data_IF_171458237110
#
_entry.id   IF_171458237110
#
_cell.length_a   1.000
_cell.length_b   1.000
_cell.length_c   1.000
_cell.angle_alpha   90.00
_cell.angle_beta   90.00
_cell.angle_gamma   90.00
#
_symmetry.space_group_name_H-M   'P 1'
#
loop_
_entity.id
_entity.type
_entity.pdbx_description
1 polymer ?
#
# COMPACT_ATOMS: atom_id res chain seq x y z
N UNK A 1 -38.65 -65.59 10.92
CA UNK A 1 -38.23 -66.85 10.58
C UNK A 1 -37.72 -66.45 8.93
N UNK A 2 -36.90 -66.12 8.69
CA UNK A 2 -35.58 -66.79 8.81
C UNK A 2 -35.57 -67.08 7.08
N UNK A 3 -34.33 -66.69 6.43
CA UNK A 3 -33.59 -67.36 5.23
C UNK A 3 -33.18 -66.51 3.63
N UNK A 4 -32.81 -65.70 3.75
CA UNK A 4 -31.77 -65.72 3.23
C UNK A 4 -31.48 -66.90 1.50
N UNK A 5 -30.56 -66.05 0.70
CA UNK A 5 -29.41 -66.35 0.03
C UNK A 5 -29.94 -66.79 -1.12
N UNK A 6 -29.72 -66.48 -2.35
CA UNK A 6 -28.61 -66.01 -3.40
C UNK A 6 -28.68 -67.19 -4.50
N UNK A 7 -28.85 -66.64 -6.01
CA UNK A 7 -28.02 -67.65 -6.90
C UNK A 7 -28.16 -66.61 -7.84
N UNK A 8 -26.82 -65.96 -8.45
CA UNK A 8 -26.47 -65.48 -9.85
C UNK A 8 -26.78 -66.49 -10.78
N UNK A 9 -26.60 -66.09 -12.08
CA UNK A 9 -25.47 -66.51 -13.30
C UNK A 9 -26.20 -65.69 -14.66
N UNK A 10 -25.08 -65.12 -15.18
CA UNK A 10 -25.39 -64.69 -16.69
C UNK A 10 -25.08 -65.25 -17.12
N UNK A 11 -25.77 -65.29 -18.61
CA UNK A 11 -24.88 -64.60 -19.99
C UNK A 11 -25.56 -64.23 -21.17
N UNK A 12 -25.56 -63.08 -22.01
CA UNK A 12 -25.86 -62.68 -23.01
C UNK A 12 -25.20 -63.16 -24.57
N UNK A 13 -25.63 -63.49 -25.64
CA UNK A 13 -25.20 -62.62 -26.74
C UNK A 13 -26.69 -62.16 -27.56
N UNK A 14 -26.36 -60.87 -27.62
CA UNK A 14 -26.41 -60.49 -28.78
C UNK A 14 -26.81 -60.38 -30.02
N UNK A 15 -27.70 -59.51 -30.79
CA UNK A 15 -27.93 -58.96 -32.02
C UNK A 15 -27.67 -57.50 -32.23
N UNK A 16 -27.15 -56.86 -33.35
CA UNK A 16 -26.85 -55.77 -33.62
C UNK A 16 -28.12 -55.74 -34.43
N UNK A 17 -28.74 -54.74 -34.94
CA UNK A 17 -29.70 -54.49 -35.85
C UNK A 17 -29.92 -53.20 -36.09
N UNK A 18 -29.31 -52.49 -36.71
CA UNK A 18 -28.83 -51.10 -37.52
C UNK A 18 -30.39 -50.87 -37.91
N UNK A 19 -30.93 -49.91 -36.99
CA UNK A 19 -32.39 -48.85 -37.52
C UNK A 19 -32.15 -47.48 -37.14
N UNK A 20 -32.35 -47.18 -38.61
CA UNK A 20 -32.53 -45.62 -37.54
C UNK A 20 -33.66 -45.08 -37.45
N UNK A 21 -33.95 -44.60 -36.48
CA UNK A 21 -35.39 -44.04 -36.40
C UNK A 21 -35.48 -42.47 -35.80
N UNK A 22 -35.87 -41.82 -36.36
CA UNK A 22 -36.06 -40.43 -36.34
C UNK A 22 -35.68 -39.49 -34.88
N UNK A 23 -35.28 -38.72 -34.45
CA UNK A 23 -35.07 -37.54 -33.07
C UNK A 23 -36.68 -37.18 -33.09
N UNK A 24 -37.21 -37.51 -31.98
CA UNK A 24 -37.97 -36.06 -31.49
C UNK A 24 -37.79 -35.74 -31.38
N UNK A 25 -38.54 -34.36 -31.91
CA UNK A 25 -38.10 -32.96 -31.65
C UNK A 25 -37.85 -32.43 -30.06
N UNK A 26 -36.40 -32.07 -29.30
CA UNK A 26 -36.37 -31.53 -28.59
C UNK A 26 -37.31 -30.79 -27.91
N UNK A 27 -38.21 -30.28 -27.02
CA UNK A 27 -38.50 -28.68 -27.04
C UNK A 27 -37.81 -27.90 -26.48
N UNK A 28 -37.08 -27.19 -26.80
CA UNK A 28 -36.48 -25.78 -26.43
C UNK A 28 -36.37 -25.86 -25.13
N UNK A 29 -35.88 -26.12 -24.37
CA UNK A 29 -35.30 -25.23 -23.10
C UNK A 29 -35.70 -23.94 -22.77
N UNK A 30 -36.79 -23.62 -22.05
CA UNK A 30 -37.10 -22.08 -22.10
C UNK A 30 -35.64 -21.38 -21.63
N UNK A 31 -35.56 -20.13 -22.14
CA UNK A 31 -33.92 -19.72 -21.64
C UNK A 31 -34.04 -19.37 -19.95
N UNK A 32 -32.99 -19.00 -19.54
CA UNK A 32 -32.93 -18.93 -18.03
C UNK A 32 -33.35 -17.38 -17.81
N UNK A 33 -34.86 -17.50 -17.39
CA UNK A 33 -34.65 -16.52 -16.86
C UNK A 33 -34.47 -15.77 -15.44
N UNK A 34 -33.25 -14.80 -15.61
CA UNK A 34 -32.09 -14.56 -14.73
C UNK A 34 -33.46 -13.27 -13.84
N UNK A 35 -33.46 -13.86 -12.83
CA UNK A 35 -33.92 -13.09 -11.54
C UNK A 35 -33.24 -11.55 -11.53
N UNK A 36 -33.93 -10.70 -11.34
CA UNK A 36 -33.53 -9.08 -10.70
C UNK A 36 -32.78 -9.90 -9.90
N UNK A 37 -31.33 -8.93 -9.97
CA UNK A 37 -30.39 -8.98 -8.95
C UNK A 37 -30.41 -8.53 -7.62
N UNK A 38 -30.02 -9.82 -6.75
CA UNK A 38 -29.97 -9.53 -5.07
C UNK A 38 -28.72 -9.42 -5.58
N UNK A 39 -28.34 -8.19 -5.00
CA UNK A 39 -27.50 -7.71 -4.91
C UNK A 39 -26.23 -8.99 -3.81
N UNK A 40 -25.91 -9.39 -4.19
CA UNK A 40 -24.70 -10.68 -3.86
C UNK A 40 -23.61 -10.00 -4.04
N UNK A 41 -23.40 -9.21 -2.79
CA UNK A 41 -21.96 -8.49 -2.47
C UNK A 41 -20.71 -9.25 -2.64
N UNK A 42 -20.17 -8.43 -4.18
CA UNK A 42 -19.27 -9.14 -4.73
C UNK A 42 -18.25 -9.13 -4.04
N UNK A 43 -17.19 -10.26 -3.74
CA UNK A 43 -15.94 -10.73 -2.47
C UNK A 43 -14.75 -10.07 -3.55
N UNK A 44 -13.66 -9.16 -2.61
CA UNK A 44 -12.23 -8.91 -3.05
C UNK A 44 -11.84 -9.57 -1.97
N UNK A 45 -10.26 -10.40 -3.11
CA UNK A 45 -10.05 -11.19 -2.19
C UNK A 45 -8.36 -10.51 -1.93
N UNK A 46 -8.02 -10.29 -1.35
CA UNK A 46 -6.32 -10.07 -0.67
C UNK A 46 -5.76 -11.80 -0.32
N UNK A 47 -4.51 -11.66 -0.98
CA UNK A 47 -3.18 -12.79 0.03
C UNK A 47 -2.04 -12.14 0.00
N UNK A 48 -1.12 -12.60 1.15
CA UNK A 48 0.56 -11.40 0.56
C UNK A 48 1.25 -12.30 2.16
N UNK A 49 2.03 -11.92 1.81
CA UNK A 49 3.10 -11.72 2.40
C UNK A 49 3.79 -10.99 3.44
N UNK A 50 3.93 -10.61 4.52
CA UNK A 50 4.66 -9.83 5.34
C UNK A 50 6.25 -10.14 5.90
N UNK A 51 7.13 -9.00 5.49
CA UNK A 51 8.60 -9.20 5.91
C UNK A 51 8.73 -7.66 6.71
N UNK A 52 9.60 -7.70 7.63
CA UNK A 52 10.54 -6.35 7.93
C UNK A 52 11.64 -5.93 6.79
N UNK A 53 11.59 -4.70 7.57
CA UNK A 53 13.01 -4.08 6.31
C UNK A 53 14.07 -4.82 5.93
N UNK A 54 14.32 -5.56 6.64
CA UNK A 54 15.59 -6.46 6.47
C UNK A 54 14.72 -8.08 5.63
N UNK A 55 13.96 -7.93 5.20
CA UNK A 55 13.57 -9.06 3.96
C UNK A 55 13.08 -10.39 4.90
N UNK A 56 12.87 -10.36 6.23
CA UNK A 56 12.84 -11.47 7.06
C UNK A 56 11.27 -11.74 7.04
N UNK A 57 10.83 -12.93 7.10
CA UNK A 57 9.21 -12.98 6.75
C UNK A 57 8.79 -12.89 8.26
N UNK A 58 7.67 -12.50 8.68
CA UNK A 58 7.13 -11.31 10.02
C UNK A 58 5.72 -12.23 9.70
N UNK A 59 5.83 -13.39 11.11
CA UNK A 59 4.93 -14.64 11.18
C UNK A 59 4.11 -13.56 12.63
N UNK A 60 2.71 -13.46 12.59
CA UNK A 60 2.00 -13.04 14.10
C UNK A 60 1.67 -11.48 13.69
N UNK A 61 1.82 -11.04 12.40
CA UNK A 61 1.38 -9.92 11.82
C UNK A 61 -0.30 -9.52 12.15
N UNK A 62 -0.77 -8.88 12.47
CA UNK A 62 -2.29 -8.35 12.86
C UNK A 62 -2.73 -7.09 11.16
N UNK A 63 -3.22 -8.08 10.42
CA UNK A 63 -3.71 -7.59 9.15
C UNK A 63 -5.15 -7.19 9.07
N UNK A 64 -5.00 -6.08 9.05
CA UNK A 64 -6.64 -5.87 9.08
C UNK A 64 -7.34 -4.87 7.75
N UNK A 65 -8.66 -5.24 7.05
CA UNK A 65 -8.99 -4.79 5.77
C UNK A 65 -10.52 -4.95 6.33
N UNK A 66 -11.26 -3.39 5.65
CA UNK A 66 -12.81 -3.39 5.92
C UNK A 66 -13.20 -3.19 7.54
N UNK A 67 -12.60 -3.60 8.69
CA UNK A 67 -12.55 -4.22 10.17
C UNK A 67 -12.57 -5.49 10.22
N UNK A 68 -12.26 -6.20 9.17
CA UNK A 68 -11.96 -7.62 9.22
C UNK A 68 -10.76 -7.90 9.72
N UNK A 69 -10.47 -8.76 10.27
CA UNK A 69 -9.13 -9.08 11.10
C UNK A 69 -8.36 -10.66 11.07
N UNK A 70 -6.84 -10.61 10.13
CA UNK A 70 -6.73 -11.86 10.07
C UNK A 70 -5.10 -11.27 11.02
N UNK A 71 -4.63 -13.16 11.50
CA UNK A 71 -3.06 -12.50 11.36
C UNK A 71 -2.38 -13.88 10.98
N UNK A 72 -1.13 -13.27 10.59
CA UNK A 72 0.20 -14.16 9.34
C UNK A 72 0.45 -15.17 10.02
N UNK A 73 0.63 -16.21 9.42
CA UNK A 73 1.22 -17.52 9.64
C UNK A 73 2.48 -17.73 9.70
N UNK A 74 3.20 -18.74 9.95
CA UNK A 74 4.76 -18.86 10.73
C UNK A 74 5.72 -18.81 9.27
N UNK A 75 4.67 -18.95 8.04
CA UNK A 75 5.32 -18.23 6.92
C UNK A 75 5.54 -17.03 6.51
N UNK A 76 4.50 -15.97 7.68
CA UNK A 76 4.18 -14.75 7.37
C UNK A 76 3.34 -14.09 6.44
N UNK A 77 2.57 -15.29 5.65
CA UNK A 77 1.31 -15.23 5.25
C UNK A 77 -0.43 -15.18 5.37
N UNK A 78 -1.31 -14.28 4.69
CA UNK A 78 -2.36 -14.21 5.01
C UNK A 78 -2.97 -14.68 3.88
N UNK A 79 -4.43 -14.39 4.26
CA UNK A 79 -5.69 -14.65 3.17
C UNK A 79 -6.86 -13.97 3.54
N UNK A 80 -7.49 -12.92 2.57
CA UNK A 80 -8.55 -12.91 3.37
C UNK A 80 -9.54 -12.33 2.03
N UNK A 81 -10.95 -12.61 2.33
CA UNK A 81 -12.21 -11.84 1.17
C UNK A 81 -13.13 -10.95 2.37
N UNK A 82 -13.29 -10.11 1.39
CA UNK A 82 -14.21 -9.03 2.04
C UNK A 82 -14.78 -8.80 1.44
N UNK A 83 -16.16 -7.96 1.72
CA UNK A 83 -17.05 -7.23 0.65
C UNK A 83 -16.34 -6.09 -0.27
N UNK A 84 -16.75 -6.18 -1.09
CA UNK A 84 -16.60 -5.17 -2.05
C UNK A 84 -17.00 -3.58 -2.37
N UNK A 85 -16.03 -2.69 -2.42
CA UNK A 85 -15.73 -1.29 -2.03
C UNK A 85 -15.65 -0.68 -3.26
N UNK A 86 -16.41 0.06 -3.98
CA UNK A 86 -15.97 1.27 -4.84
C UNK A 86 -14.78 1.95 -4.24
N UNK A 87 -15.12 2.33 -3.34
CA UNK A 87 -13.83 3.01 -2.59
C UNK A 87 -12.40 2.85 -2.31
N UNK A 88 -12.30 1.48 -2.85
CA UNK A 88 -10.84 1.06 -2.56
C UNK A 88 -10.93 0.08 -1.05
N UNK A 89 -9.69 -0.19 -0.91
CA UNK A 89 -9.30 -0.88 0.46
C UNK A 89 -8.10 -0.51 1.44
N UNK A 90 -7.77 0.03 2.28
CA UNK A 90 -7.19 0.06 3.66
C UNK A 90 -6.74 -1.06 4.09
N UNK A 91 -5.71 -1.61 3.78
CA UNK A 91 -4.93 -2.67 4.49
C UNK A 91 -3.87 -2.39 5.63
N UNK A 92 -4.15 -2.51 6.78
CA UNK A 92 -3.44 -2.11 7.82
C UNK A 92 -3.09 -3.46 8.46
N UNK A 93 -1.24 -3.16 9.08
CA UNK A 93 -0.39 -4.27 9.42
C UNK A 93 -0.07 -3.55 10.72
N UNK A 94 0.03 -4.60 11.65
CA UNK A 94 0.54 -4.39 13.49
C UNK A 94 0.90 -5.28 13.77
N UNK A 95 2.43 -4.99 14.39
CA UNK A 95 3.05 -6.10 15.18
C UNK A 95 4.05 -5.47 16.13
N UNK A 96 3.47 -5.58 17.71
CA UNK A 96 5.36 -5.02 18.63
C UNK A 96 6.37 -5.15 18.15
N UNK A 97 7.29 -4.11 18.24
CA UNK A 97 8.30 -4.04 17.82
C UNK A 97 8.85 -3.54 16.13
N UNK A 98 7.40 -3.59 15.44
CA UNK A 98 7.72 -2.81 14.65
C UNK A 98 6.74 -1.27 14.34
N UNK A 99 7.29 -0.77 12.96
CA UNK A 99 6.66 0.15 12.94
C UNK A 99 5.10 -0.36 12.34
N UNK A 100 3.81 -0.14 12.56
CA UNK A 100 3.07 0.29 11.65
C UNK A 100 2.60 0.69 10.29
N UNK A 101 1.63 -0.42 9.87
CA UNK A 101 1.95 0.30 7.63
C UNK A 101 0.94 0.10 7.70
N UNK A 102 0.25 1.44 6.58
CA UNK A 102 -1.53 1.11 6.13
C UNK A 102 -0.82 1.06 4.72
N UNK A 103 -1.65 0.48 3.52
CA UNK A 103 -1.38 0.49 1.89
C UNK A 103 -3.10 0.46 1.46
N UNK A 104 -3.06 1.56 0.85
CA UNK A 104 -4.08 1.45 -0.33
C UNK A 104 -4.42 0.45 -1.89
N UNK A 105 -5.39 0.47 -1.99
CA UNK A 105 -5.78 -0.40 -3.01
C UNK A 105 -6.85 -0.58 -3.23
N UNK A 106 -7.02 -0.33 -4.73
CA UNK A 106 -8.88 0.04 -5.94
C UNK A 106 -9.42 -1.25 -5.97
N UNK A 107 -8.58 -2.44 -5.49
CA UNK A 107 -9.11 -3.55 -5.56
C UNK A 107 -8.54 -4.53 -5.40
N UNK A 108 -9.04 -6.13 -5.09
CA UNK A 108 -8.53 -7.15 -4.70
C UNK A 108 -7.74 -7.58 -5.34
N UNK A 109 -6.20 -7.87 -4.05
CA UNK A 109 -4.91 -8.19 -5.29
C UNK A 109 -4.07 -9.57 -4.29
N UNK A 110 -3.74 -10.43 -5.40
CA UNK A 110 -3.15 -11.59 -4.71
C UNK A 110 -1.71 -11.54 -4.50
N UNK A 111 -1.05 -12.23 -3.68
CA UNK A 111 0.42 -12.68 -4.10
C UNK A 111 0.99 -10.92 -3.47
N UNK A 112 0.65 -10.45 -2.84
CA UNK A 112 1.37 -8.90 -2.22
C UNK A 112 2.54 -9.12 -1.42
N UNK A 113 3.88 -8.37 -1.72
CA UNK A 113 4.43 -8.25 -0.15
C UNK A 113 4.55 -7.02 0.48
N UNK A 114 4.26 -7.24 1.15
CA UNK A 114 4.23 -6.14 2.54
C UNK A 114 5.98 -5.86 3.01
N UNK A 115 6.01 -4.40 3.35
CA UNK A 115 7.33 -4.60 3.87
C UNK A 115 6.52 -3.62 5.41
N UNK A 116 7.16 -3.66 6.67
CA UNK A 116 7.08 -3.34 7.72
C UNK A 116 8.70 -2.68 8.26
N UNK A 117 8.92 -1.44 8.99
CA UNK A 117 9.86 -1.10 9.23
C UNK A 117 10.35 -1.52 10.75
N UNK A 118 11.53 -1.81 11.05
CA UNK A 118 12.03 -2.55 11.84
C UNK A 118 11.87 -1.59 13.12
N UNK A 119 11.36 -1.51 13.87
CA UNK A 119 11.22 -0.57 15.65
C UNK A 119 12.97 -0.96 16.21
N UNK A 120 13.04 0.16 16.59
CA UNK A 120 14.06 0.26 17.69
C UNK A 120 13.54 0.47 18.97
N UNK A 121 13.21 -0.60 20.23
CA UNK A 121 12.72 -0.82 21.29
C UNK A 121 13.76 -0.45 22.39
N UNK A 122 13.01 0.37 23.14
CA UNK A 122 13.73 0.75 24.27
C UNK A 122 12.71 0.49 25.80
N UNK A 123 13.00 -0.21 26.63
CA UNK A 123 12.34 -0.12 28.16
C UNK A 123 12.45 1.01 28.79
N UNK A 124 11.64 1.54 29.46
CA UNK A 124 11.36 3.00 30.05
C UNK A 124 10.59 2.23 31.56
N UNK A 125 10.62 3.27 32.37
CA UNK A 125 10.34 3.62 33.48
C UNK A 125 9.04 4.69 33.11
N UNK A 126 7.83 4.19 33.56
CA UNK A 126 7.16 5.27 33.28
C UNK A 126 6.54 6.55 33.75
N UNK A 127 7.69 6.13 35.35
CA UNK A 127 7.62 6.94 36.42
C UNK A 127 8.68 8.12 36.31
N UNK A 128 9.82 8.30 35.26
CA UNK A 128 10.63 9.00 35.11
C UNK A 128 10.67 9.43 33.73
N UNK A 129 11.16 10.81 33.46
CA UNK A 129 11.39 11.28 32.24
C UNK A 129 12.51 10.64 31.63
N UNK A 130 11.93 10.40 30.69
CA UNK A 130 13.19 9.27 29.18
C UNK A 130 13.36 9.89 28.38
N UNK A 131 14.23 9.49 28.00
CA UNK A 131 14.63 9.84 26.08
C UNK A 131 14.97 8.94 25.43
N UNK A 132 14.07 8.41 24.16
CA UNK A 132 14.49 7.71 23.54
C UNK A 132 15.12 8.22 22.20
N UNK A 133 16.25 7.80 22.13
CA UNK A 133 17.39 8.33 20.61
C UNK A 133 17.55 7.18 20.33
N UNK A 134 16.95 6.81 18.19
CA UNK A 134 17.18 6.02 17.98
C UNK A 134 18.43 6.16 17.33
N UNK A 135 19.21 5.34 16.63
CA UNK A 135 20.38 5.23 15.66
C UNK A 135 19.87 5.96 14.10
N UNK A 136 18.75 6.00 13.80
CA UNK A 136 18.27 6.81 12.50
C UNK A 136 18.45 8.36 13.23
N UNK A 137 18.41 8.54 14.23
CA UNK A 137 18.53 9.71 14.93
C UNK A 137 16.83 10.51 15.15
N UNK A 138 16.19 9.65 15.23
CA UNK A 138 14.81 10.19 15.68
C UNK A 138 15.05 10.09 17.15
N UNK A 139 14.61 11.05 18.06
CA UNK A 139 14.49 11.09 19.04
C UNK A 139 13.24 11.43 19.92
N UNK A 140 12.83 10.91 21.13
CA UNK A 140 11.26 10.75 21.69
C UNK A 140 11.60 11.18 23.24
N UNK A 141 11.17 12.72 23.72
CA UNK A 141 11.15 12.85 25.07
C UNK A 141 9.86 12.41 25.78
N UNK A 142 9.72 11.53 26.57
CA UNK A 142 8.74 11.12 27.51
C UNK A 142 8.75 11.94 28.74
N UNK A 143 7.35 12.53 29.57
CA UNK A 143 8.01 13.19 30.82
C UNK A 143 6.93 11.75 31.65
N UNK A 144 7.54 11.68 33.05
CA UNK A 144 6.90 11.24 33.87
C UNK A 144 5.70 11.01 33.92
N UNK A 145 4.65 10.01 34.16
CA UNK A 145 3.32 9.74 34.66
C UNK A 145 2.51 10.34 33.14
N UNK A 146 2.53 10.34 32.02
CA UNK A 146 2.01 10.65 30.97
C UNK A 146 1.95 9.78 30.38
N UNK A 147 1.98 8.44 30.38
CA UNK A 147 1.04 7.39 29.69
C UNK A 147 0.35 6.19 30.36
N UNK A 148 -0.97 6.08 29.88
CA UNK A 148 -1.91 5.57 30.37
C UNK A 148 -2.90 4.48 29.32
N UNK A 149 -3.38 3.56 29.35
CA UNK A 149 -3.90 2.54 29.09
C UNK A 149 -5.21 2.77 27.90
N UNK A 150 -5.87 1.95 27.49
CA UNK A 150 -6.80 2.47 26.81
C UNK A 150 -8.19 2.99 27.61
N UNK A 151 -8.16 2.24 29.14
CA UNK A 151 -9.14 3.17 30.32
C UNK A 151 -8.56 4.41 31.00
N UNK A 152 -7.43 5.08 30.64
CA UNK A 152 -7.05 6.38 31.21
C UNK A 152 -6.20 5.66 32.22
N UNK A 153 -5.71 4.61 32.72
CA UNK A 153 -5.40 4.31 33.40
C UNK A 153 -3.60 4.29 33.32
N UNK A 154 -3.04 5.19 34.73
CA UNK A 154 -1.73 5.15 34.31
C UNK A 154 -0.66 4.15 34.32
N UNK A 155 0.26 3.97 33.77
CA UNK A 155 1.10 2.97 32.95
C UNK A 155 1.92 2.95 34.63
N UNK A 156 2.43 2.03 35.35
CA UNK A 156 3.02 1.76 36.58
C UNK A 156 4.07 0.71 36.02
N UNK A 157 3.84 -0.23 35.23
CA UNK A 157 4.91 -1.19 35.43
C UNK A 157 6.03 -0.93 34.08
N UNK A 158 7.40 -1.59 33.80
CA UNK A 158 7.99 -1.06 32.74
C UNK A 158 7.58 -1.23 31.58
N UNK A 159 7.95 -0.02 30.58
CA UNK A 159 6.98 0.06 29.08
C UNK A 159 7.92 0.12 28.21
N UNK A 160 7.08 -1.02 27.09
CA UNK A 160 8.49 -0.44 25.73
C UNK A 160 8.25 0.00 25.17
N UNK A 161 8.92 1.20 24.41
CA UNK A 161 9.14 2.30 23.80
C UNK A 161 9.27 1.94 22.01
N UNK A 162 8.51 1.29 20.87
CA UNK A 162 8.79 1.76 19.72
C UNK A 162 9.21 2.84 18.72
N UNK A 163 10.05 2.84 18.60
CA UNK A 163 10.61 3.90 17.75
C UNK A 163 10.96 3.79 16.16
N UNK A 164 10.54 3.69 15.19
CA UNK A 164 11.14 3.71 13.79
C UNK A 164 11.18 4.99 12.96
N UNK A 165 11.51 5.35 12.43
CA UNK A 165 11.94 5.95 11.17
C UNK A 165 11.36 5.62 9.84
N UNK A 166 10.44 6.12 9.19
CA UNK A 166 9.91 5.27 7.64
C UNK A 166 10.87 6.00 6.28
N UNK A 167 10.79 5.31 5.21
CA UNK A 167 11.46 5.40 3.85
C UNK A 167 10.85 6.11 3.56
N UNK A 168 10.96 7.19 3.07
CA UNK A 168 10.49 8.48 2.22
C UNK A 168 9.10 7.78 0.93
N UNK A 169 9.54 6.95 0.77
CA UNK A 169 8.69 6.42 -0.19
C UNK A 169 7.53 4.93 -0.12
N UNK A 170 7.81 4.84 1.53
CA UNK A 170 6.54 3.59 1.93
C UNK A 170 6.13 4.61 3.53
N UNK A 171 5.77 5.58 3.21
CA UNK A 171 4.82 6.42 4.55
C UNK A 171 3.57 5.43 4.68
N UNK A 172 3.04 4.80 5.24
CA UNK A 172 1.84 4.17 5.72
C UNK A 172 0.72 5.16 4.66
N UNK A 173 -0.11 4.52 4.43
CA UNK A 173 -1.10 4.90 3.71
C UNK A 173 -0.69 5.11 2.20
N UNK A 174 -1.94 6.35 1.36
CA UNK A 174 -1.80 6.24 -0.24
C UNK A 174 -1.03 7.97 -0.31
N UNK A 175 -0.43 8.42 0.75
CA UNK A 175 0.13 9.64 0.71
C UNK A 175 -0.65 10.81 0.45
N UNK A 176 -1.68 10.59 0.23
CA UNK A 176 -3.07 11.37 0.42
C UNK A 176 -3.44 12.12 2.19
N UNK A 177 -3.61 13.64 2.51
CA UNK A 177 -3.81 14.18 3.65
C UNK A 177 -5.34 14.96 3.62
N UNK A 178 -5.88 15.15 4.81
CA UNK A 178 -6.28 16.43 5.07
C UNK A 178 -6.01 17.38 5.53
N UNK A 179 -5.59 19.08 5.15
CA UNK A 179 -5.51 20.20 5.74
C UNK A 179 -6.53 20.67 7.04
N UNK A 180 -5.54 21.56 7.66
CA UNK A 180 -6.43 21.73 8.79
C UNK A 180 -7.91 23.27 8.34
N UNK A 181 -8.10 23.10 6.56
CA UNK A 181 -9.48 23.85 6.25
C UNK A 181 -9.73 23.00 5.64
N UNK A 182 -9.93 21.44 5.84
CA UNK A 182 -10.67 20.71 5.28
C UNK A 182 -10.32 19.95 3.82
N UNK A 183 -9.22 20.45 3.30
CA UNK A 183 -9.12 20.40 1.80
C UNK A 183 -7.99 18.79 1.82
N UNK A 184 -8.46 18.16 0.75
CA UNK A 184 -7.66 16.82 0.27
C UNK A 184 -6.41 17.66 -0.14
N UNK A 185 -5.50 17.04 0.03
CA UNK A 185 -4.35 17.36 -0.11
C UNK A 185 -3.34 16.20 -0.39
N UNK A 186 -2.33 15.98 -1.39
CA UNK A 186 -0.91 15.10 -1.25
C UNK A 186 0.27 15.27 -0.12
N UNK A 187 1.48 14.50 0.21
CA UNK A 187 2.43 14.97 1.12
C UNK A 187 3.63 14.52 0.24
N UNK A 188 4.75 15.08 0.30
CA UNK A 188 5.46 15.10 -0.42
C UNK A 188 7.12 14.63 1.06
N UNK A 189 7.39 13.60 1.39
CA UNK A 189 8.14 13.33 2.21
C UNK A 189 9.16 13.73 2.78
N UNK A 190 9.48 14.63 3.91
CA UNK A 190 10.82 14.98 4.21
C UNK A 190 10.65 13.91 5.55
N UNK A 191 10.00 13.45 6.14
CA UNK A 191 10.45 12.83 6.88
C UNK A 191 9.25 12.33 7.94
N UNK A 192 9.24 11.01 8.72
CA UNK A 192 8.02 10.62 9.06
C UNK A 192 8.53 9.45 9.91
N UNK A 193 7.84 9.39 11.07
CA UNK A 193 8.07 8.95 12.65
C UNK A 193 7.18 7.88 12.90
N UNK A 194 7.30 6.31 13.75
CA UNK A 194 6.27 5.79 14.52
C UNK A 194 7.03 5.78 15.58
N UNK A 195 5.89 6.19 16.77
CA UNK A 195 6.14 6.00 18.30
C UNK A 195 5.22 5.21 18.53
N UNK A 196 5.64 4.14 19.10
CA UNK A 196 4.68 3.05 20.13
C UNK A 196 4.96 2.94 21.18
N UNK A 197 4.19 2.74 22.29
CA UNK A 197 4.23 2.33 23.27
C UNK A 197 3.62 0.88 24.24
N UNK A 198 4.05 0.01 24.49
CA UNK A 198 3.32 -1.12 25.16
C UNK A 198 3.83 -1.68 26.67
N UNK A 199 2.68 -1.82 27.40
CA UNK A 199 3.10 -2.38 28.82
C UNK A 199 3.85 -4.28 28.95
N UNK A 200 4.16 -4.87 30.05
CA UNK A 200 5.13 -5.67 29.76
C UNK A 200 3.55 -7.32 29.18
N UNK A 201 2.58 -7.29 29.03
CA UNK A 201 1.11 -7.68 28.59
C UNK A 201 1.38 -7.55 26.74
N UNK A 202 2.16 -6.92 26.48
CA UNK A 202 1.97 -5.99 25.26
C UNK A 202 0.77 -5.39 24.93
N UNK A 203 0.27 -5.15 25.56
CA UNK A 203 -1.02 -3.98 25.45
C UNK A 203 -0.61 -2.56 25.17
N UNK A 204 -1.36 -1.65 24.74
CA UNK A 204 -0.92 -0.55 23.90
C UNK A 204 -1.37 0.65 25.04
N UNK A 205 -0.08 1.58 25.28
CA UNK A 205 -0.40 2.67 25.70
C UNK A 205 -0.14 4.01 25.08
N UNK A 206 -0.45 4.73 25.61
CA UNK A 206 -0.50 6.42 24.76
C UNK A 206 -0.41 7.65 25.87
N UNK A 207 -0.01 8.85 25.24
CA UNK A 207 -0.12 9.56 26.06
C UNK A 207 -1.79 10.38 26.89
N UNK A 208 -1.53 10.48 28.13
CA UNK A 208 -2.79 11.00 28.76
C UNK A 208 -3.29 12.18 28.31
N UNK A 209 -4.76 12.92 28.14
CA UNK A 209 -5.22 13.87 27.84
C UNK A 209 -4.74 15.03 28.58
N UNK A 210 -4.16 15.59 27.64
CA UNK A 210 -3.60 17.45 28.02
C UNK A 210 -1.99 16.87 28.55
N UNK A 211 -1.75 15.34 28.69
CA UNK A 211 -0.31 15.31 28.41
C UNK A 211 0.59 15.73 26.66
N UNK A 212 2.06 15.91 26.86
CA UNK A 212 2.78 16.19 25.90
C UNK A 212 3.97 15.12 25.93
N UNK A 213 4.17 14.79 24.77
CA UNK A 213 6.02 14.46 24.29
C UNK A 213 6.63 15.55 23.64
N UNK A 214 7.92 15.45 23.40
CA UNK A 214 8.55 16.42 22.29
C UNK A 214 9.24 15.18 21.16
N UNK A 215 9.31 14.97 20.27
CA UNK A 215 9.51 14.60 19.17
C UNK A 215 11.14 15.36 18.14
N UNK A 216 11.69 14.85 17.43
CA UNK A 216 12.54 15.01 16.91
C UNK A 216 12.31 14.00 15.30
N UNK A 217 11.97 14.85 14.51
CA UNK A 217 11.74 13.97 12.92
C UNK A 217 13.23 14.39 12.13
N UNK A 218 13.92 13.71 11.88
CA UNK A 218 15.29 13.60 11.21
C UNK A 218 15.12 14.10 10.08
N UNK A 219 15.35 14.33 8.98
CA UNK A 219 15.51 14.63 7.46
C UNK A 219 16.00 13.44 6.73
N UNK A 220 15.26 12.36 5.81
CA UNK A 220 15.64 11.20 5.79
C UNK A 220 16.88 11.64 4.97
N UNK A 221 17.63 10.22 5.06
CA UNK A 221 19.14 10.49 4.26
C UNK A 221 19.32 10.77 2.39
N UNK A 222 17.75 9.73 2.91
CA UNK A 222 17.37 9.68 1.24
C UNK A 222 17.14 11.17 0.43
N UNK A 223 17.00 11.98 1.22
CA UNK A 223 16.44 13.81 0.60
C UNK A 223 17.72 14.60 1.54
N UNK A 224 18.74 14.50 2.09
CA UNK A 224 19.61 14.66 2.71
C UNK A 224 19.74 16.26 3.41
N UNK A 225 19.16 16.85 3.20
CA UNK A 225 18.54 18.13 4.25
C UNK A 225 17.13 18.77 3.61
N UNK A 226 16.76 19.70 4.94
CA UNK A 226 15.25 20.37 4.80
C UNK A 226 15.14 21.04 3.24
N UNK A 227 14.15 20.49 1.90
CA UNK A 227 14.43 21.35 1.36
C UNK A 227 14.21 23.11 0.96
N UNK A 228 15.07 23.76 0.15
CA UNK A 228 15.09 25.02 0.40
C UNK A 228 13.47 25.58 -0.08
N UNK A 229 12.70 24.97 -0.24
CA UNK A 229 11.23 25.98 -0.34
C UNK A 229 10.71 25.87 0.64
N UNK A 230 11.01 24.82 2.02
CA UNK A 230 10.18 25.17 3.27
C UNK A 230 10.67 26.50 3.95
N UNK A 231 12.09 26.65 3.57
CA UNK A 231 12.69 28.02 4.26
C UNK A 231 12.56 29.21 3.87
N UNK A 232 12.21 29.27 2.36
CA UNK A 232 11.91 30.54 1.72
C UNK A 232 10.78 30.81 1.63
N UNK A 233 9.70 29.90 1.94
CA UNK A 233 8.31 29.84 2.42
C UNK A 233 7.48 29.57 1.03
N UNK A 234 8.00 28.99 0.31
CA UNK A 234 7.61 28.89 -1.34
C UNK A 234 6.62 26.92 -1.27
N UNK A 235 7.05 26.35 -0.32
CA UNK A 235 6.37 25.32 0.10
C UNK A 235 6.09 25.38 1.70
N UNK A 236 4.87 24.61 1.91
CA UNK A 236 4.19 24.00 3.07
C UNK A 236 4.48 23.36 3.54
N UNK A 237 5.30 23.30 4.71
CA UNK A 237 5.55 22.02 5.90
C UNK A 237 4.22 21.99 6.58
N UNK A 238 3.98 20.82 6.93
CA UNK A 238 2.66 21.05 8.40
C UNK A 238 3.29 19.61 9.18
N UNK A 239 2.98 19.40 10.18
CA UNK A 239 2.64 18.52 10.79
C UNK A 239 1.15 17.58 10.65
N UNK A 240 1.55 16.17 10.30
CA UNK A 240 0.74 15.22 9.89
C UNK A 240 0.46 14.38 10.70
N UNK A 241 -0.72 13.70 11.05
CA UNK A 241 -0.94 12.52 11.54
C UNK A 241 -1.67 11.44 10.77
N UNK A 242 -1.25 10.09 10.78
CA UNK A 242 -1.77 9.22 10.57
C UNK A 242 -3.27 8.78 10.89
N UNK A 243 -4.24 8.40 10.07
CA UNK A 243 -5.57 7.86 10.61
C UNK A 243 -5.67 6.75 9.96
N UNK A 244 -5.16 6.05 10.56
CA UNK A 244 -5.42 4.10 10.13
C UNK A 244 -6.73 3.27 9.85
N UNK A 245 -7.95 4.74 10.43
CA UNK A 245 -9.38 4.22 10.39
C UNK A 245 -9.36 4.51 8.71
N UNK A 246 -8.97 5.71 8.66
CA UNK A 246 -9.52 6.51 7.07
C UNK A 246 -8.24 6.21 5.66
N UNK A 247 -7.33 5.84 6.28
CA UNK A 247 -6.33 5.57 5.25
C UNK A 247 -5.65 6.70 4.79
N UNK A 248 -5.65 8.10 5.92
CA UNK A 248 -5.34 9.27 5.47
C UNK A 248 -4.37 10.09 6.21
N UNK A 249 -3.54 10.85 6.14
CA UNK A 249 -2.45 11.58 6.44
C UNK A 249 -4.03 12.67 7.40
N UNK A 250 -3.76 13.05 8.31
CA UNK A 250 -4.72 14.38 8.68
C UNK A 250 -3.60 15.56 9.74
N UNK A 251 -3.84 16.58 9.31
CA UNK A 251 -2.66 17.91 9.64
C UNK A 251 -2.97 18.13 11.00
N UNK A 252 -2.09 18.37 11.98
CA UNK A 252 -2.37 18.71 13.48
C UNK A 252 -1.74 20.07 13.63
N UNK A 253 -2.43 20.68 14.52
CA UNK A 253 -1.89 22.12 14.67
C UNK A 253 -0.80 21.19 16.20
N UNK A 254 0.16 21.08 15.93
CA UNK A 254 1.33 20.60 16.87
C UNK A 254 2.58 22.20 16.53
N UNK A 255 2.64 22.34 17.66
CA UNK A 255 3.95 23.40 17.51
C UNK A 255 5.25 22.66 16.84
N UNK A 256 5.71 23.14 16.16
CA UNK A 256 7.04 22.94 15.72
C UNK A 256 8.10 23.83 15.39
N UNK A 257 9.65 23.39 15.11
CA UNK A 257 10.73 24.53 14.92
C UNK A 257 11.21 23.13 14.00
N UNK A 258 11.24 23.99 12.80
CA UNK A 258 11.85 23.55 11.48
C UNK A 258 13.63 24.08 11.33
N UNK A 259 14.44 22.58 11.06
CA UNK A 259 15.90 23.02 10.65
C UNK A 259 16.03 22.25 9.54
N UNK A 260 17.39 22.60 9.68
CA UNK A 260 18.40 22.23 8.04
C UNK A 260 18.13 20.62 8.12
N UNK A 261 18.15 19.66 9.09
CA UNK A 261 18.50 18.41 9.36
C UNK A 261 17.09 17.64 9.99
N UNK A 262 16.10 18.48 10.01
CA UNK A 262 14.96 17.94 10.47
C UNK A 262 14.22 18.85 11.26
N UNK A 263 13.11 18.33 12.13
CA UNK A 263 11.64 19.18 12.66
C UNK A 263 11.74 18.67 14.07
N UNK A 264 11.46 19.44 15.04
CA UNK A 264 11.18 19.40 16.56
C UNK A 264 9.66 19.65 16.30
N UNK A 265 8.83 18.90 17.13
CA UNK A 265 7.74 19.01 17.42
C UNK A 265 7.18 18.71 19.03
N UNK A 266 5.77 18.50 18.72
CA UNK A 266 5.12 18.49 20.71
C UNK A 266 3.87 17.66 20.00
N UNK A 267 3.98 16.37 20.78
CA UNK A 267 2.85 15.25 20.89
C UNK A 267 1.94 15.42 21.60
N UNK A 268 0.74 15.59 21.31
CA UNK A 268 -0.36 16.07 22.45
C UNK A 268 -1.23 14.40 22.49
N UNK A 269 -1.55 14.50 24.10
CA UNK A 269 -2.34 13.33 24.28
C UNK A 269 -3.76 13.57 24.14
N UNK A 270 -4.70 12.62 23.53
CA UNK A 270 -5.99 13.06 23.31
C UNK A 270 -6.78 11.72 24.02
N UNK A 271 -6.05 10.87 24.62
CA UNK A 271 -6.38 9.59 24.90
C UNK A 271 -7.24 8.45 24.14
N UNK A 272 -7.39 8.82 23.31
CA UNK A 272 -7.80 7.97 22.13
C UNK A 272 -6.78 6.98 22.31
N UNK A 273 -7.40 5.15 22.65
CA UNK A 273 -6.99 3.84 22.05
C UNK A 273 -7.63 3.01 21.59
N UNK A 274 -7.66 2.21 20.57
CA UNK A 274 -8.27 1.00 20.25
C UNK A 274 -7.23 0.07 19.84
N UNK A 275 -7.77 -1.37 20.44
CA UNK A 275 -6.80 -2.13 20.22
C UNK A 275 -5.17 -2.39 20.57
N UNK A 276 -4.19 -3.48 20.70
CA UNK A 276 -3.24 -3.95 20.65
C UNK A 276 -2.46 -3.23 20.40
N UNK A 277 -2.40 -2.54 19.17
CA UNK A 277 -1.01 -1.35 19.19
C UNK A 277 -1.56 0.67 19.02
N UNK A 278 -1.11 1.08 19.63
CA UNK A 278 -1.72 2.74 19.83
C UNK A 278 -2.06 3.35 18.79
N UNK A 279 -3.23 3.07 17.95
CA UNK A 279 -4.45 3.88 16.91
C UNK A 279 -3.60 5.09 17.23
N UNK A 280 -3.22 5.67 15.58
CA UNK A 280 -2.87 6.90 15.25
C UNK A 280 -3.65 7.87 15.93
N UNK A 281 -4.75 7.59 16.81
CA UNK A 281 -5.55 8.89 16.60
C UNK A 281 -5.14 9.82 18.32
N UNK A 282 -4.24 8.78 18.90
CA UNK A 282 -4.18 9.36 20.22
C UNK A 282 -2.97 10.29 20.59
N UNK A 283 -1.87 10.61 21.41
CA UNK A 283 -0.90 11.70 21.13
C UNK A 283 0.29 10.84 20.09
N UNK A 284 0.45 9.32 20.54
CA UNK A 284 1.41 8.63 20.04
C UNK A 284 1.27 7.90 18.87
N UNK A 285 1.63 7.48 18.28
CA UNK A 285 1.55 6.93 16.66
C UNK A 285 2.39 6.97 15.25
N UNK A 286 2.16 7.47 14.27
CA UNK A 286 2.54 7.85 12.87
C UNK A 286 2.38 9.27 12.66
N UNK A 287 3.37 9.95 13.34
CA UNK A 287 3.57 11.42 12.73
C UNK A 287 4.91 11.73 11.46
N UNK A 288 4.46 12.98 10.29
CA UNK A 288 5.31 13.09 9.76
C UNK A 288 5.25 14.25 9.70
N UNK A 289 6.48 14.85 9.40
CA UNK A 289 6.81 16.44 9.42
C UNK A 289 6.78 16.76 7.71
N UNK A 290 5.54 16.72 6.50
CA UNK A 290 5.66 16.51 5.68
C UNK A 290 5.14 18.11 4.55
N UNK A 291 5.82 18.26 3.64
CA UNK A 291 5.23 19.34 2.27
C UNK A 291 3.85 18.94 1.75
N UNK A 292 2.96 20.08 1.90
CA UNK A 292 1.50 19.57 1.56
C UNK A 292 1.60 20.12 -0.20
N UNK A 293 1.28 19.18 -0.87
CA UNK A 293 0.82 19.60 -2.53
C UNK A 293 -0.33 19.50 -3.00
N UNK A 294 -0.65 20.47 -3.34
CA UNK A 294 -2.04 20.64 -4.31
C UNK A 294 -1.96 20.26 -4.93
N UNK A 295 -1.08 20.19 -6.11
CA UNK A 295 -1.52 19.91 -7.45
C UNK A 295 -0.45 19.11 -7.67
N UNK A 296 -0.26 17.66 -7.37
CA UNK A 296 0.12 16.71 -7.40
C UNK A 296 -0.08 15.92 -8.83
N UNK A 297 0.69 15.29 -10.06
CA UNK A 297 0.63 14.59 -10.81
C UNK A 297 -0.14 13.14 -11.37
N UNK A 298 -0.15 12.14 -11.71
CA UNK A 298 -0.21 11.07 -12.03
C UNK A 298 0.31 10.64 -13.24
N UNK A 299 0.63 9.16 -13.51
CA UNK A 299 1.15 8.33 -14.73
C UNK A 299 0.44 6.97 -14.61
N UNK A 300 0.24 6.56 -15.63
CA UNK A 300 -0.56 5.21 -16.05
C UNK A 300 0.86 4.57 -16.68
N UNK A 301 1.01 3.38 -15.99
CA UNK A 301 1.84 2.40 -16.80
C UNK A 301 1.07 0.99 -17.14
N UNK A 302 1.12 0.88 -18.68
CA UNK A 302 0.09 -0.49 -19.07
C UNK A 302 1.43 -1.32 -20.03
N UNK A 303 0.61 -2.45 -20.13
CA UNK A 303 1.18 -3.52 -20.88
C UNK A 303 0.11 -3.79 -22.15
N UNK A 304 0.73 -3.65 -23.03
CA UNK A 304 -0.54 -3.48 -24.45
C UNK A 304 0.43 -4.43 -25.46
N UNK A 305 -0.69 -5.47 -25.19
CA UNK A 305 -0.32 -6.77 -27.03
C UNK A 305 0.47 -8.07 -25.79
N UNK A 306 0.32 -7.83 -24.93
CA UNK A 306 1.59 -8.18 -23.93
C UNK A 306 0.91 -9.79 -23.56
N UNK A 307 2.12 -10.66 -24.27
CA UNK A 307 1.94 -12.45 -24.35
C UNK A 307 1.80 -12.84 -22.94
N UNK A 308 1.07 -13.48 -22.11
CA UNK A 308 1.04 -14.50 -21.14
C UNK A 308 2.22 -15.17 -20.94
N UNK A 309 2.82 -15.98 -21.94
CA UNK A 309 4.36 -16.24 -21.36
C UNK A 309 5.58 -15.87 -20.92
N UNK A 310 5.25 -13.93 -21.04
CA UNK A 310 5.80 -13.44 -20.70
C UNK A 310 6.25 -12.78 -19.50
N UNK A 311 4.83 -13.24 -18.34
CA UNK A 311 4.39 -13.41 -17.23
C UNK A 311 5.49 -14.38 -16.06
N UNK A 312 6.46 -15.40 -17.24
CA UNK A 312 7.19 -16.35 -16.93
C UNK A 312 5.90 -17.37 -15.67
N UNK A 313 6.76 -18.15 -15.05
CA UNK A 313 6.44 -19.29 -13.85
C UNK A 313 5.63 -18.16 -12.85
N UNK A 314 6.58 -16.96 -12.46
CA UNK A 314 6.16 -16.34 -11.69
C UNK A 314 4.27 -15.53 -11.82
N UNK A 315 4.13 -15.62 -12.98
CA UNK A 315 2.58 -14.77 -13.14
C UNK A 315 2.55 -13.40 -13.22
N UNK A 316 3.95 -12.94 -12.63
CA UNK A 316 3.84 -11.34 -12.28
C UNK A 316 4.98 -10.88 -12.86
N UNK A 317 5.44 -10.19 -13.75
CA UNK A 317 6.03 -8.90 -14.06
C UNK A 317 6.78 -8.11 -13.11
N UNK A 318 7.86 -7.50 -13.17
CA UNK A 318 8.62 -6.75 -12.00
C UNK A 318 8.59 -5.38 -12.79
N UNK A 319 8.44 -4.08 -12.12
CA UNK A 319 8.42 -2.46 -12.89
C UNK A 319 9.53 -2.05 -11.72
N UNK A 320 10.53 -1.57 -12.33
CA UNK A 320 11.54 -1.09 -11.42
C UNK A 320 11.05 0.64 -11.78
N UNK A 321 10.46 1.39 -10.87
CA UNK A 321 10.32 2.50 -10.70
C UNK A 321 12.16 3.88 -10.47
N UNK A 322 11.65 4.73 -10.37
CA UNK A 322 12.72 5.84 -9.87
C UNK A 322 11.47 7.21 -10.11
N UNK A 323 11.26 7.45 -8.50
CA UNK A 323 10.49 8.60 -8.58
C UNK A 323 11.28 9.98 -7.40
N UNK A 324 10.71 11.23 -8.54
CA UNK A 324 11.87 12.17 -7.39
C UNK A 324 10.88 12.56 -5.89
N UNK A 325 11.85 12.41 -5.15
CA UNK A 325 11.69 12.52 -3.59
C UNK A 325 11.34 14.14 -3.61
N UNK A 326 11.62 14.88 -2.25
CA UNK A 326 11.23 16.31 -1.91
C UNK A 326 12.32 16.75 -2.12
N UNK A 327 13.93 16.63 -2.68
CA UNK A 327 14.78 17.07 -2.93
C UNK A 327 15.25 17.07 -4.35
N UNK A 328 14.32 16.25 -5.38
CA UNK A 328 13.93 16.06 -6.58
C UNK A 328 15.01 15.13 -7.05
N UNK A 329 15.31 14.50 -6.01
CA UNK A 329 16.20 12.77 -5.95
C UNK A 329 15.21 11.96 -6.52
N UNK A 330 16.00 11.22 -7.54
CA UNK A 330 15.48 9.65 -7.75
C UNK A 330 15.62 8.73 -7.33
N UNK A 331 14.47 8.22 -6.36
CA UNK A 331 13.99 7.41 -5.63
C UNK A 331 13.75 5.85 -6.31
N UNK A 332 14.66 4.86 -6.01
CA UNK A 332 14.13 3.50 -6.33
C UNK A 332 12.73 3.22 -5.58
N UNK A 333 12.01 2.34 -6.53
CA UNK A 333 10.62 1.77 -6.24
C UNK A 333 10.17 0.29 -6.73
N UNK A 334 9.87 -0.80 -6.67
CA UNK A 334 9.26 -2.11 -7.34
C UNK A 334 7.80 -1.68 -6.91
N UNK A 335 7.32 -2.67 -8.45
CA UNK A 335 5.87 -2.51 -8.64
C UNK A 335 6.06 -4.08 -8.96
N UNK A 336 4.59 -4.43 -9.44
CA UNK A 336 4.65 -6.07 -10.12
C UNK A 336 3.27 -5.51 -10.82
N UNK A 337 2.98 -6.19 -11.87
CA UNK A 337 1.96 -6.28 -12.51
C UNK A 337 1.73 -8.63 -12.83
N UNK A 338 0.35 -8.46 -12.86
CA UNK A 338 -0.12 -9.48 -13.22
C UNK A 338 -1.10 -9.54 -14.45
N UNK A 339 -1.13 -10.70 -14.94
CA UNK A 339 -2.61 -10.50 -16.34
C UNK A 339 -4.14 -9.99 -15.14
N UNK A 340 -4.24 -10.58 -14.21
CA UNK A 340 -5.56 -9.70 -13.38
C UNK A 340 -5.26 -8.50 -13.32
N UNK A 341 -4.20 -7.52 -13.24
CA UNK A 341 -3.90 -6.37 -13.24
C UNK A 341 -3.23 -5.91 -13.91
N UNK A 342 -3.55 -5.23 -15.32
CA UNK A 342 -2.46 -5.15 -16.69
C UNK A 342 -1.87 -3.68 -16.34
N UNK A 343 -2.08 -2.51 -15.89
CA UNK A 343 -1.30 -1.46 -15.61
C UNK A 343 -1.64 -0.88 -14.00
N UNK A 344 -0.74 -0.29 -13.89
CA UNK A 344 -0.05 0.45 -12.42
C UNK A 344 -0.44 2.03 -12.28
N UNK A 345 -1.29 2.70 -11.60
CA UNK A 345 -1.82 3.72 -11.59
C UNK A 345 -0.36 4.36 -10.35
N UNK A 346 0.79 5.16 -10.83
CA UNK A 346 1.56 6.36 -10.02
C UNK A 346 0.58 7.61 -9.65
N UNK A 347 0.68 7.94 -8.39
CA UNK A 347 -0.01 8.98 -8.19
C UNK A 347 0.46 9.67 -6.77
N UNK A 348 0.13 10.87 -6.40
CA UNK A 348 0.42 11.41 -5.74
C UNK A 348 2.13 11.83 -6.00
N UNK A 349 2.89 11.96 -7.27
CA UNK A 349 3.52 12.15 -7.76
C UNK A 349 4.10 13.55 -8.12
N UNK A 350 5.12 14.20 -7.66
CA UNK A 350 5.60 15.24 -8.06
C UNK A 350 5.51 15.79 -9.59
N UNK A 351 4.66 16.95 -9.95
CA UNK A 351 3.98 17.36 -11.71
C UNK A 351 5.58 17.76 -12.11
N UNK A 352 5.36 17.81 -12.96
CA UNK A 352 6.52 18.16 -13.83
C UNK A 352 8.09 17.89 -14.01
N UNK A 353 8.44 16.99 -13.59
CA UNK A 353 9.17 16.30 -12.63
C UNK A 353 9.67 15.09 -13.45
N UNK A 354 11.72 14.78 -13.70
CA UNK A 354 11.45 13.43 -14.18
C UNK A 354 11.34 12.32 -13.81
N UNK A 355 11.07 11.02 -13.51
CA UNK A 355 10.42 10.17 -13.39
C UNK A 355 11.25 8.72 -14.35
N UNK A 356 11.58 7.75 -13.50
CA UNK A 356 11.90 6.53 -14.50
C UNK A 356 11.42 5.10 -14.48
N UNK A 357 10.63 4.85 -15.64
CA UNK A 357 10.25 3.53 -15.11
C UNK A 357 10.54 2.54 -16.26
N UNK A 358 10.85 1.17 -15.58
CA UNK A 358 11.27 -0.12 -16.55
C UNK A 358 10.34 -1.22 -15.85
N UNK A 359 10.73 -2.73 -16.96
CA UNK A 359 10.32 -3.70 -16.64
C UNK A 359 11.53 -4.41 -16.87
N UNK A 360 11.31 -5.21 -15.57
CA UNK A 360 12.36 -6.79 -16.19
C UNK A 360 11.74 -7.78 -15.83
N UNK A 361 11.97 -8.55 -17.26
CA UNK A 361 11.01 -10.03 -17.24
C UNK A 361 11.48 -11.28 -15.89
N UNK A 362 10.82 -11.85 -15.61
CA UNK A 362 11.09 -12.92 -14.65
C UNK A 362 12.11 -13.93 -15.13
N UNK A 363 12.82 -14.73 -14.65
CA UNK A 363 13.24 -16.07 -15.09
C UNK A 363 12.22 -17.08 -15.74
N UNK A 364 12.31 -17.90 -16.80
CA UNK A 364 11.78 -18.75 -17.46
C UNK A 364 10.72 -18.02 -18.57
N UNK A 365 10.63 -16.77 -18.68
CA UNK A 365 9.65 -15.66 -19.71
C UNK A 365 11.07 -16.25 -20.95
N UNK A 366 10.47 -15.97 -21.89
CA UNK A 366 11.18 -16.17 -23.31
C UNK A 366 11.90 -15.33 -23.69
N UNK A 367 12.63 -15.30 -24.67
CA UNK A 367 14.11 -14.34 -24.74
C UNK A 367 13.48 -12.79 -25.45
N UNK A 368 12.48 -13.53 -26.61
CA UNK A 368 11.48 -13.20 -27.46
C UNK A 368 11.01 -12.10 -26.45
N UNK A 369 10.88 -11.52 -25.25
CA UNK A 369 9.86 -11.23 -24.55
C UNK A 369 10.95 -9.63 -24.42
N UNK A 370 12.02 -9.88 -23.85
CA UNK A 370 12.94 -8.70 -23.88
C UNK A 370 13.72 -8.20 -25.00
N UNK A 371 13.93 -9.62 -26.15
CA UNK A 371 14.56 -9.00 -27.38
C UNK A 371 13.80 -7.71 -28.23
N UNK A 372 12.28 -7.75 -28.35
CA UNK A 372 11.07 -7.57 -29.00
C UNK A 372 10.36 -6.20 -28.20
N UNK A 373 10.72 -5.84 -27.09
CA UNK A 373 9.79 -5.08 -26.44
C UNK A 373 10.25 -3.69 -26.80
N UNK A 374 9.23 -2.87 -26.76
CA UNK A 374 8.99 -1.39 -27.87
C UNK A 374 8.53 -0.87 -25.76
N UNK A 375 8.92 0.44 -25.98
CA UNK A 375 8.61 1.43 -25.00
C UNK A 375 8.15 2.70 -25.45
N UNK A 376 7.04 3.13 -25.27
CA UNK A 376 6.64 4.41 -25.47
C UNK A 376 6.15 5.34 -24.47
N UNK A 377 6.43 6.32 -24.36
CA UNK A 377 6.04 7.36 -23.11
C UNK A 377 5.56 8.30 -23.16
N UNK A 378 4.37 9.44 -23.05
CA UNK A 378 3.69 10.58 -23.04
C UNK A 378 4.25 11.38 -21.39
N UNK A 379 4.81 12.25 -21.46
CA UNK A 379 5.38 12.99 -22.31
C UNK A 379 6.43 12.66 -23.47
N UNK A 380 7.45 12.62 -24.17
CA UNK A 380 8.04 11.68 -24.52
C UNK A 380 9.09 11.33 -23.93
N UNK A 381 9.75 10.48 -24.25
CA UNK A 381 11.13 9.94 -23.65
C UNK A 381 12.32 10.98 -23.45
N UNK A 382 13.23 11.29 -22.64
CA UNK A 382 14.24 12.08 -22.57
C UNK A 382 15.41 11.42 -23.32
N UNK A 383 16.24 12.30 -23.66
CA UNK A 383 17.16 11.94 -24.69
C UNK A 383 17.92 11.14 -23.94
N UNK A 384 18.22 10.12 -24.79
CA UNK A 384 19.25 8.60 -25.00
C UNK A 384 17.82 7.39 -24.16
N UNK A 385 16.70 7.83 -24.24
CA UNK A 385 15.94 6.85 -23.72
C UNK A 385 15.05 6.16 -24.64
N UNK A 386 14.47 5.20 -24.87
CA UNK A 386 14.19 4.32 -23.89
C UNK A 386 15.88 3.46 -23.91
N UNK A 387 16.22 2.47 -23.09
CA UNK A 387 17.31 1.99 -23.18
C UNK A 387 16.57 0.43 -22.85
N UNK A 388 17.21 -0.54 -23.45
CA UNK A 388 17.13 -1.89 -23.84
C UNK A 388 18.19 -2.66 -23.08
N UNK A 389 18.01 -3.70 -22.34
CA UNK A 389 18.85 -4.79 -21.88
C UNK A 389 18.42 -6.19 -22.06
N UNK A 390 19.17 -7.24 -22.08
CA UNK A 390 18.62 -8.50 -22.37
C UNK A 390 17.70 -9.06 -21.41
N UNK A 391 17.29 -8.56 -19.91
CA UNK A 391 16.09 -8.78 -19.43
C UNK A 391 14.92 -8.18 -19.45
N UNK A 392 15.12 -6.51 -20.52
CA UNK A 392 13.92 -5.94 -20.09
C UNK A 392 14.16 -4.42 -20.60
N UNK A 393 13.68 -3.42 -20.04
CA UNK A 393 13.83 -1.96 -20.93
C UNK A 393 13.28 -1.13 -19.57
N UNK A 394 13.66 0.13 -19.85
CA UNK A 394 13.37 1.57 -19.35
C UNK A 394 13.18 2.64 -20.08
N UNK A 395 12.51 3.20 -19.68
CA UNK A 395 12.21 4.72 -20.34
C UNK A 395 12.55 5.79 -18.75
N UNK A 396 13.09 7.06 -19.18
CA UNK A 396 13.16 7.64 -18.29
C UNK A 396 11.92 9.44 -19.49
N UNK A 397 11.36 10.07 -18.54
CA UNK A 397 10.20 11.06 -18.91
C UNK A 397 9.67 11.77 -17.80
N UNK A 398 8.81 12.91 -18.66
CA UNK A 398 8.27 13.72 -17.14
C UNK A 398 7.14 13.47 -16.95
N UNK A 399 6.87 13.68 -15.59
CA UNK A 399 5.55 13.12 -14.90
C UNK A 399 4.07 13.50 -15.58
N UNK A 400 4.72 15.16 -16.35
CA UNK A 400 3.43 16.12 -16.71
C UNK A 400 2.56 16.72 -15.90
N UNK A 401 1.82 17.57 -16.41
CA UNK A 401 0.81 18.64 -15.92
C UNK A 401 0.20 17.80 -14.16
N UNK A 402 -0.08 18.20 -13.22
CA UNK A 402 -1.32 18.19 -12.43
C UNK A 402 -3.02 17.59 -12.93
N UNK A 403 -3.03 16.32 -12.15
CA UNK A 403 -3.97 15.67 -13.15
C UNK A 403 -5.42 16.53 -12.85
N UNK A 404 -5.76 17.62 -11.54
CA UNK A 404 -6.63 18.19 -11.36
C UNK A 404 -7.12 17.56 -9.94
N UNK A 405 -6.19 16.79 -8.89
CA UNK A 405 -7.00 16.03 -7.67
C UNK A 405 -5.57 15.53 -6.70
N UNK A 406 -6.09 14.59 -6.14
CA UNK A 406 -5.28 14.22 -5.08
C UNK A 406 -5.55 13.08 -4.97
N UNK A 407 -5.00 11.45 -4.39
CA UNK A 407 -5.31 10.03 -3.85
C UNK A 407 -4.67 9.74 -5.67
N UNK A 408 -5.63 8.21 -5.65
CA UNK A 408 -5.43 7.40 -6.41
C UNK A 408 -6.90 8.20 -7.40
N UNK A 409 -6.71 8.49 -8.90
CA UNK A 409 -6.79 9.55 -9.77
C UNK A 409 -8.32 8.73 -10.14
N UNK A 410 -9.36 9.29 -10.38
CA UNK A 410 -10.77 9.08 -10.34
C UNK A 410 -11.25 9.74 -12.24
N UNK A 411 -11.67 8.29 -12.93
CA UNK A 411 -12.53 8.41 -14.07
C UNK A 411 -13.38 10.03 -13.70
N UNK A 412 -13.66 10.57 -14.88
CA UNK A 412 -14.88 11.83 -15.39
C UNK A 412 -16.20 10.90 -14.33
N UNK A 413 -16.50 10.10 -14.18
CA UNK A 413 -17.62 9.42 -13.60
C UNK A 413 -17.86 9.43 -11.87
N UNK A 414 -16.08 9.70 -11.39
CA UNK A 414 -15.94 9.59 -9.83
C UNK A 414 -15.71 7.90 -9.32
N UNK A 415 -15.42 7.40 -10.07
CA UNK A 415 -15.46 6.16 -10.23
C UNK A 415 -13.43 6.00 -9.99
N UNK A 416 -12.88 4.46 -9.27
CA UNK A 416 -11.81 4.29 -9.15
C UNK A 416 -11.39 4.12 -10.48
N UNK A 417 -10.31 4.43 -11.62
CA UNK A 417 -9.79 3.91 -13.02
C UNK A 417 -9.92 2.73 -12.86
N UNK A 418 -10.10 2.12 -14.02
CA UNK A 418 -10.29 0.67 -14.38
C UNK A 418 -9.28 0.23 -15.97
N UNK A 419 -9.08 -0.97 -16.42
CA UNK A 419 -8.99 -0.99 -17.63
C UNK A 419 -9.71 -0.40 -18.95
N UNK A 420 -11.09 -0.33 -18.89
CA UNK A 420 -11.50 0.13 -19.99
C UNK A 420 -10.70 1.79 -19.46
N UNK A 421 -11.12 2.71 -18.76
CA UNK A 421 -10.57 3.95 -18.90
C UNK A 421 -9.06 3.87 -19.66
N UNK A 422 -8.10 2.76 -19.24
CA UNK A 422 -6.50 3.04 -19.47
C UNK A 422 -6.48 2.58 -21.52
N UNK A 423 -7.58 1.36 -21.80
CA UNK A 423 -7.83 1.37 -22.70
C UNK A 423 -8.16 2.32 -23.67
N UNK A 424 -8.98 2.87 -23.37
CA UNK A 424 -9.52 4.63 -23.77
C UNK A 424 -8.94 5.69 -23.77
N UNK A 425 -8.53 5.83 -22.65
CA UNK A 425 -7.59 6.75 -22.62
C UNK A 425 -8.31 7.66 -22.30
N UNK A 426 -9.33 7.55 -21.25
CA UNK A 426 -10.46 8.20 -20.50
C UNK A 426 -9.75 8.57 -19.11
N UNK A 427 -8.67 8.45 -18.34
CA UNK A 427 -8.34 8.72 -17.24
C UNK A 427 -7.66 10.27 -17.20
N UNK A 428 -7.81 10.91 -15.85
CA UNK A 428 -6.79 11.94 -15.93
C UNK A 428 -5.74 12.57 -15.56
N UNK A 429 -4.70 11.29 -16.19
CA UNK A 429 -3.36 10.93 -15.82
C UNK A 429 -3.06 12.03 -17.63
N UNK A 430 -2.02 12.98 -17.00
CA UNK A 430 -1.16 13.75 -17.93
C UNK A 430 -0.18 12.91 -18.46
N UNK A 431 0.10 11.74 -17.98
CA UNK A 431 1.97 11.10 -18.59
C UNK A 431 0.82 9.31 -18.26
N UNK A 432 2.00 8.52 -19.06
CA UNK A 432 1.91 7.53 -19.68
C UNK A 432 2.52 6.32 -19.77
N UNK A 433 2.86 5.39 -20.02
CA UNK A 433 4.20 4.67 -20.30
C UNK A 433 3.74 3.22 -20.62
N UNK A 434 3.68 3.39 -22.29
CA UNK A 434 3.51 1.67 -22.80
C UNK A 434 4.74 0.85 -22.89
N UNK A 435 4.35 -0.52 -22.63
CA UNK A 435 5.26 -1.66 -22.73
C UNK A 435 4.58 -2.62 -23.50
N UNK A 436 5.04 -2.82 -24.93
CA UNK A 436 4.40 -3.38 -25.95
C UNK A 436 5.60 -5.00 -26.44
N UNK A 437 5.37 -5.87 -26.11
CA UNK A 437 6.01 -6.89 -27.26
C UNK A 437 5.35 -7.91 -27.65
N UNK A 438 6.09 -8.27 -28.92
CA UNK A 438 5.60 -9.73 -29.49
C UNK A 438 6.55 -10.99 -29.11
N UNK A 439 5.87 -11.86 -29.65
CA UNK A 439 7.21 -12.95 -29.75
C UNK A 439 7.35 -13.49 -30.96
#
# INVERSE_FOLDING_TARGET
MNLRRLCSILVVPAMLATGCGALEDSKAVGDETREAHADLATSAVFSGTVRNSAGAVQAGVTVVINGISRTTDTTGRYFMSVVASANGYVLTFRKNGLASAAEFYSAGKTNLNHTLETGFVQTVSPTVDSTVTTPSGVKVNLKANTLVNASGVPATGPVSITVASYDPMRMPGDFTAVNSSGRQVALESVGAIFVGATDASGAALNLATGATATGFIPVPTQVGSMPACVSDGTCRLAMWKFNETTGKWEEKSASMQVGPTGTTFTMQGTSSISGAVPISVGGLGMWNADIEKLEPACTIIELVGFPETCFGTAGAVQFNLKLPNAAGTLMPRTDTLSLASPFIVLYNIRANALQEVGITFPAGAPTGCAKNLDIASTPAAAAGYPLYTTTGGVTRFNSGAPWGGTGYPKDPGGNMVDIEDVALGTHPCKSSVQFKTEL
#
